data_IF_799122881729
#
_entry.id   IF_799122881729
#
_cell.length_a   1.000
_cell.length_b   1.000
_cell.length_c   1.000
_cell.angle_alpha   90.00
_cell.angle_beta   90.00
_cell.angle_gamma   90.00
#
_symmetry.space_group_name_H-M   'P 1'
#
loop_
_entity.id
_entity.type
_entity.pdbx_description
1 polymer ?
#
# COMPACT_ATOMS: atom_id res chain seq x y z
N UNK A 1 -14.19 -61.29 -46.90
CA UNK A 1 -13.53 -61.99 -45.46
C UNK A 1 -12.26 -60.66 -44.84
N UNK A 2 -12.46 -61.16 -43.41
CA UNK A 2 -12.79 -60.09 -42.46
C UNK A 2 -11.62 -59.52 -41.69
N UNK A 3 -11.86 -58.06 -41.32
CA UNK A 3 -11.72 -57.18 -40.24
C UNK A 3 -10.26 -57.22 -39.49
N UNK A 4 -8.87 -56.61 -39.10
CA UNK A 4 -8.77 -55.85 -38.14
C UNK A 4 -8.32 -54.27 -37.55
N UNK A 5 -8.41 -53.56 -37.14
CA UNK A 5 -7.49 -52.55 -36.93
C UNK A 5 -7.76 -51.17 -37.06
N UNK A 6 -8.52 -50.20 -36.43
CA UNK A 6 -7.94 -49.13 -35.84
C UNK A 6 -9.36 -48.25 -35.45
N UNK A 7 -9.68 -47.74 -34.22
CA UNK A 7 -10.61 -46.63 -33.34
C UNK A 7 -10.16 -47.03 -32.29
N UNK A 8 -9.79 -45.67 -31.32
CA UNK A 8 -10.56 -45.30 -29.93
C UNK A 8 -9.39 -45.81 -29.04
N UNK A 9 -9.01 -44.59 -28.88
CA UNK A 9 -7.96 -44.32 -27.06
C UNK A 9 -9.19 -43.96 -26.71
N UNK A 10 -9.74 -44.31 -25.50
CA UNK A 10 -10.85 -44.44 -24.24
C UNK A 10 -10.33 -44.50 -22.94
N UNK A 11 -10.75 -43.42 -22.28
CA UNK A 11 -9.72 -42.60 -20.91
C UNK A 11 -9.84 -43.90 -19.48
N UNK A 12 -9.10 -43.86 -19.12
CA UNK A 12 -8.52 -44.20 -17.73
C UNK A 12 -9.76 -44.18 -16.65
N UNK A 13 -10.40 -43.02 -17.15
CA UNK A 13 -11.27 -42.08 -16.12
C UNK A 13 -12.51 -42.70 -15.75
N UNK A 14 -13.23 -43.72 -17.10
CA UNK A 14 -14.65 -44.39 -16.54
C UNK A 14 -14.39 -45.64 -16.12
N UNK A 15 -12.95 -45.85 -15.86
CA UNK A 15 -12.72 -47.48 -14.84
C UNK A 15 -12.35 -46.85 -13.29
N UNK A 16 -12.26 -45.55 -12.81
CA UNK A 16 -12.60 -45.50 -11.60
C UNK A 16 -13.93 -44.98 -10.77
N UNK A 17 -14.26 -44.26 -11.57
CA UNK A 17 -15.85 -43.98 -11.72
C UNK A 17 -16.78 -45.33 -11.06
N UNK A 18 -16.73 -46.32 -11.85
CA UNK A 18 -16.82 -47.51 -11.77
C UNK A 18 -16.61 -48.10 -9.93
N UNK A 19 -15.78 -47.86 -9.88
CA UNK A 19 -15.05 -48.87 -9.08
C UNK A 19 -15.49 -47.90 -7.41
N UNK A 20 -15.81 -46.34 -7.08
CA UNK A 20 -16.29 -45.71 -6.42
C UNK A 20 -17.86 -46.46 -6.10
N UNK A 21 -18.78 -46.23 -7.14
CA UNK A 21 -19.66 -46.62 -7.02
C UNK A 21 -20.51 -47.94 -6.19
N UNK A 22 -19.31 -48.62 -6.29
CA UNK A 22 -19.86 -50.46 -5.38
C UNK A 22 -19.14 -50.26 -4.31
N UNK A 23 -18.30 -49.48 -3.87
CA UNK A 23 -18.23 -49.05 -2.52
C UNK A 23 -18.90 -48.80 -1.67
N UNK A 24 -20.34 -47.54 -2.20
CA UNK A 24 -21.18 -47.14 -1.31
C UNK A 24 -22.60 -47.48 -1.14
N UNK A 25 -22.97 -48.94 -1.86
CA UNK A 25 -23.94 -49.65 -1.61
C UNK A 25 -23.89 -50.74 -1.01
N UNK A 26 -22.81 -51.03 -0.20
CA UNK A 26 -22.63 -52.25 0.83
C UNK A 26 -22.70 -51.86 2.10
N UNK A 27 -23.29 -51.10 2.84
CA UNK A 27 -23.27 -50.81 4.11
C UNK A 27 -24.32 -50.90 4.42
N UNK A 28 -25.25 -51.84 4.17
CA UNK A 28 -27.20 -51.52 5.12
C UNK A 28 -27.31 -53.88 4.56
N UNK A 29 -26.21 -54.40 5.92
CA UNK A 29 -26.88 -55.66 6.14
C UNK A 29 -26.07 -55.84 7.28
N UNK A 30 -28.05 -55.73 8.72
CA UNK A 30 -27.66 -56.32 9.58
C UNK A 30 -27.39 -57.81 10.16
N UNK A 31 -25.95 -57.95 9.83
CA UNK A 31 -25.08 -58.93 10.16
C UNK A 31 -23.66 -59.00 10.25
N UNK A 32 -23.16 -57.95 10.86
CA UNK A 32 -21.88 -58.27 11.37
C UNK A 32 -21.28 -58.65 12.99
N UNK A 33 -20.19 -59.98 12.95
CA UNK A 33 -19.81 -60.05 14.75
C UNK A 33 -19.03 -58.76 15.24
N UNK A 34 -19.51 -58.76 16.25
CA UNK A 34 -19.10 -57.81 16.90
C UNK A 34 -16.78 -57.34 17.02
N UNK A 35 -16.37 -57.58 16.09
CA UNK A 35 -15.21 -57.62 15.99
C UNK A 35 -14.54 -56.60 15.35
N UNK A 36 -15.59 -56.02 14.67
CA UNK A 36 -15.23 -54.74 13.28
C UNK A 36 -15.63 -53.15 13.94
N UNK A 37 -16.35 -53.31 15.49
CA UNK A 37 -16.50 -51.72 16.10
C UNK A 37 -14.88 -51.35 16.52
N UNK A 38 -14.08 -51.87 17.25
CA UNK A 38 -12.98 -51.49 17.72
C UNK A 38 -12.19 -50.76 16.57
N UNK A 39 -12.19 -51.81 15.74
CA UNK A 39 -10.94 -51.18 14.62
C UNK A 39 -10.94 -49.47 13.61
N UNK A 40 -12.59 -49.65 13.61
CA UNK A 40 -13.04 -48.14 12.79
C UNK A 40 -13.23 -47.36 13.99
N UNK A 41 -13.85 -47.80 15.28
CA UNK A 41 -13.37 -46.21 16.20
C UNK A 41 -11.99 -45.97 17.03
N UNK A 42 -11.25 -47.25 16.26
CA UNK A 42 -9.63 -46.58 16.90
C UNK A 42 -9.06 -45.67 15.70
N UNK A 43 -9.57 -46.01 14.32
CA UNK A 43 -8.96 -45.45 13.15
C UNK A 43 -9.92 -43.82 13.19
N UNK A 44 -10.63 -43.79 13.58
CA UNK A 44 -11.67 -42.46 13.58
C UNK A 44 -11.11 -41.72 14.75
N UNK A 45 -10.74 -42.17 15.64
CA UNK A 45 -9.76 -42.02 17.15
C UNK A 45 -8.39 -41.37 17.02
N UNK A 46 -7.62 -42.49 16.37
CA UNK A 46 -6.20 -41.57 15.64
C UNK A 46 -6.51 -40.37 14.97
N UNK A 47 -7.23 -40.78 13.87
CA UNK A 47 -7.75 -39.13 13.03
C UNK A 47 -8.21 -37.86 13.87
N UNK A 48 -8.94 -37.88 14.70
CA UNK A 48 -9.21 -36.93 15.61
C UNK A 48 -7.72 -36.64 16.53
N UNK A 49 -7.09 -37.78 17.12
CA UNK A 49 -6.04 -37.29 17.71
C UNK A 49 -5.14 -36.39 16.61
N UNK A 50 -4.50 -37.12 15.32
CA UNK A 50 -3.95 -36.41 14.82
C UNK A 50 -4.59 -35.01 14.02
N UNK A 51 -5.85 -34.73 14.10
CA UNK A 51 -6.43 -33.63 13.84
C UNK A 51 -6.01 -32.45 14.75
N UNK A 52 -6.16 -32.80 16.48
CA UNK A 52 -6.05 -31.98 17.52
C UNK A 52 -4.16 -31.65 17.53
N UNK A 53 -3.61 -32.77 17.41
CA UNK A 53 -2.42 -32.60 17.62
C UNK A 53 -1.79 -31.90 16.70
N UNK A 54 -1.83 -31.43 15.29
CA UNK A 54 -1.36 -30.50 14.71
C UNK A 54 -1.22 -28.89 14.73
N UNK A 55 -2.76 -28.30 15.53
CA UNK A 55 -3.05 -27.28 15.74
C UNK A 55 -2.20 -27.26 17.30
N UNK A 56 -1.96 -27.81 17.93
CA UNK A 56 -1.30 -27.85 18.97
C UNK A 56 0.06 -28.10 19.08
N UNK A 57 0.91 -28.64 17.88
CA UNK A 57 2.49 -28.70 17.26
C UNK A 57 2.34 -27.30 16.71
N UNK A 58 1.48 -26.58 15.99
CA UNK A 58 1.89 -25.57 15.12
C UNK A 58 2.35 -24.16 16.69
N UNK A 59 1.05 -24.32 17.41
CA UNK A 59 0.99 -23.53 18.04
C UNK A 59 2.61 -23.12 18.97
N UNK A 60 2.93 -24.46 19.99
CA UNK A 60 4.17 -24.75 20.44
C UNK A 60 5.15 -24.40 19.75
N UNK A 61 5.13 -24.94 18.39
CA UNK A 61 6.10 -24.35 17.03
C UNK A 61 5.98 -23.08 17.35
N UNK A 62 4.95 -21.98 16.85
CA UNK A 62 4.68 -20.37 16.67
C UNK A 62 5.44 -19.78 18.11
N UNK A 63 5.01 -20.39 19.63
CA UNK A 63 5.72 -19.81 20.37
C UNK A 63 7.61 -19.77 20.86
N UNK A 64 7.45 -21.36 20.15
CA UNK A 64 8.56 -21.07 20.62
C UNK A 64 9.70 -20.43 19.48
N UNK A 65 8.99 -20.55 18.50
CA UNK A 65 9.68 -19.04 17.27
C UNK A 65 9.64 -17.69 17.68
N UNK A 66 8.68 -17.56 18.47
CA UNK A 66 8.70 -15.93 18.70
C UNK A 66 9.72 -15.80 19.76
N UNK A 67 10.59 -14.38 19.33
CA UNK A 67 11.39 -13.73 20.12
C UNK A 67 10.79 -13.00 21.46
N UNK A 68 11.46 -12.26 22.24
CA UNK A 68 11.01 -11.56 23.36
C UNK A 68 11.21 -10.02 22.48
N UNK A 69 12.24 -10.23 22.26
CA UNK A 69 13.19 -8.76 21.44
C UNK A 69 12.75 -8.78 19.88
N UNK A 70 12.41 -7.45 19.61
CA UNK A 70 12.35 -7.14 17.87
C UNK A 70 13.79 -7.29 17.60
N UNK A 71 14.00 -7.98 16.61
CA UNK A 71 15.17 -7.72 15.52
C UNK A 71 15.33 -6.12 14.94
N UNK A 72 14.14 -6.05 14.49
CA UNK A 72 14.02 -4.49 13.76
C UNK A 72 13.36 -3.59 14.66
N UNK A 73 13.80 -2.57 15.15
CA UNK A 73 13.17 -1.05 16.10
C UNK A 73 13.68 0.22 15.48
N UNK A 74 12.48 0.28 14.71
CA UNK A 74 12.46 2.06 14.30
C UNK A 74 11.09 2.58 14.44
N UNK A 75 10.53 3.75 13.68
CA UNK A 75 9.81 4.36 13.40
C UNK A 75 8.74 4.17 11.68
N UNK A 76 8.02 4.45 11.74
CA UNK A 76 7.89 4.36 10.13
C UNK A 76 7.70 5.71 9.55
N UNK A 77 8.41 6.43 9.87
CA UNK A 77 8.75 7.57 9.08
C UNK A 77 9.87 7.55 7.97
N UNK A 78 9.06 8.37 6.58
CA UNK A 78 9.56 8.57 5.72
C UNK A 78 9.71 9.64 5.57
N UNK A 79 11.15 9.51 5.07
CA UNK A 79 11.91 11.20 5.28
C UNK A 79 11.99 11.65 3.78
N UNK A 80 11.81 13.29 3.76
CA UNK A 80 11.97 13.80 2.65
C UNK A 80 12.90 13.80 1.32
N UNK A 81 13.78 13.23 1.98
CA UNK A 81 15.24 12.69 0.74
C UNK A 81 15.11 11.10 0.37
N UNK A 82 14.32 10.59 0.68
CA UNK A 82 13.57 9.61 0.24
C UNK A 82 12.49 9.72 -1.04
N UNK A 83 11.56 10.62 -0.44
CA UNK A 83 10.28 11.01 -1.59
C UNK A 83 11.42 11.76 -2.66
N UNK A 84 12.54 12.52 -2.39
CA UNK A 84 13.50 13.22 -3.32
C UNK A 84 14.24 12.07 -3.94
N UNK A 85 14.94 10.99 -3.84
CA UNK A 85 15.35 9.88 -4.46
C UNK A 85 14.36 9.23 -5.11
N UNK A 86 12.74 8.54 -4.95
CA UNK A 86 11.99 7.75 -5.92
C UNK A 86 11.36 8.98 -6.76
N UNK A 87 11.27 10.70 -6.44
CA UNK A 87 11.17 11.23 -7.86
C UNK A 87 12.04 11.46 -8.28
N UNK A 88 13.35 11.03 -8.20
CA UNK A 88 14.68 10.96 -9.47
C UNK A 88 14.59 10.21 -10.27
N UNK A 89 14.19 8.86 -9.86
CA UNK A 89 13.99 7.56 -10.04
C UNK A 89 12.89 7.30 -11.31
N UNK A 90 11.69 7.76 -10.90
CA UNK A 90 10.43 8.21 -11.66
C UNK A 90 10.89 9.11 -12.80
N UNK A 91 11.82 10.01 -12.07
CA UNK A 91 11.73 10.82 -14.08
C UNK A 91 13.03 10.59 -14.71
N UNK A 92 13.80 9.81 -14.32
CA UNK A 92 14.88 9.26 -15.05
C UNK A 92 14.08 7.60 -15.69
N UNK A 93 13.04 7.33 -15.08
CA UNK A 93 12.84 5.81 -16.17
C UNK A 93 11.48 6.46 -16.31
N UNK A 94 10.74 7.62 -17.04
CA UNK A 94 9.10 7.50 -17.27
C UNK A 94 9.19 6.66 -18.16
N UNK A 95 7.79 5.90 -17.81
CA UNK A 95 7.40 4.97 -18.78
C UNK A 95 6.81 5.36 -19.93
N UNK A 96 6.87 7.24 -20.37
CA UNK A 96 6.14 7.29 -21.20
C UNK A 96 7.16 7.86 -22.44
N UNK A 97 8.26 7.39 -22.05
CA UNK A 97 9.48 7.99 -22.87
C UNK A 97 10.01 6.78 -23.39
N UNK A 98 9.64 5.74 -22.97
CA UNK A 98 10.09 4.50 -23.50
C UNK A 98 9.47 3.49 -24.79
N UNK A 99 10.22 3.10 -25.06
CA UNK A 99 9.76 1.86 -25.85
C UNK A 99 10.19 0.27 -25.92
N UNK A 100 8.47 -0.68 -25.95
CA UNK A 100 8.98 -1.67 -25.82
C UNK A 100 10.40 -2.57 -26.79
N UNK A 101 11.00 -3.67 -25.55
CA UNK A 101 12.33 -3.83 -25.94
C UNK A 101 13.30 -2.61 -25.32
N UNK A 102 13.14 -1.60 -24.97
CA UNK A 102 14.03 -0.51 -24.46
C UNK A 102 14.96 -1.29 -23.53
N UNK A 103 15.88 -1.25 -23.30
CA UNK A 103 16.99 -1.74 -22.26
C UNK A 103 16.74 -0.96 -21.22
N UNK A 104 16.82 -0.80 -19.81
CA UNK A 104 17.48 0.64 -18.92
C UNK A 104 18.01 -0.21 -17.72
N UNK A 105 18.98 0.53 -17.11
CA UNK A 105 19.52 0.61 -15.69
C UNK A 105 18.48 1.66 -14.63
N UNK A 106 18.14 1.09 -13.77
CA UNK A 106 17.58 1.73 -12.88
C UNK A 106 18.29 1.74 -11.70
N UNK A 107 19.06 2.86 -10.85
CA UNK A 107 19.79 2.80 -9.86
C UNK A 107 19.14 3.18 -8.72
N UNK A 108 18.81 1.88 -8.21
CA UNK A 108 17.77 2.05 -6.71
C UNK A 108 18.68 2.33 -5.52
N UNK A 109 18.51 3.38 -5.03
CA UNK A 109 19.20 3.89 -3.74
C UNK A 109 18.75 2.77 -2.74
N UNK A 110 19.81 2.09 -1.90
CA UNK A 110 19.69 1.23 -0.78
C UNK A 110 18.75 1.75 0.27
N UNK A 111 18.69 3.34 0.77
CA UNK A 111 17.96 3.91 1.56
C UNK A 111 16.69 3.94 1.24
N UNK A 112 15.76 4.00 -0.25
CA UNK A 112 14.91 4.00 -0.61
C UNK A 112 14.08 2.46 -0.63
N UNK A 113 14.90 1.61 -0.85
CA UNK A 113 14.51 0.35 -1.11
C UNK A 113 14.18 -0.12 0.52
N UNK A 114 15.47 0.40 1.25
CA UNK A 114 14.89 0.51 3.12
C UNK A 114 13.87 0.84 3.74
N UNK A 115 13.75 2.13 3.23
CA UNK A 115 12.05 2.77 3.16
C UNK A 115 11.29 2.32 2.68
N UNK A 116 11.13 1.52 1.96
CA UNK A 116 9.75 1.13 0.78
C UNK A 116 9.39 0.02 1.64
N UNK A 117 10.41 -1.16 1.98
CA UNK A 117 9.90 -2.34 2.71
C UNK A 117 9.33 -1.95 3.87
N UNK A 118 9.94 -1.09 4.95
CA UNK A 118 9.57 -0.93 6.18
C UNK A 118 8.37 -0.05 6.19
N UNK A 119 8.25 0.78 4.97
CA UNK A 119 6.39 1.20 4.91
C UNK A 119 5.32 -0.10 4.55
N UNK A 120 6.00 -0.65 4.03
CA UNK A 120 5.31 -2.03 3.08
C UNK A 120 5.05 -2.86 4.32
N UNK A 121 5.84 -3.00 5.29
CA UNK A 121 6.03 -3.73 6.52
C UNK A 121 4.89 -3.06 7.26
N UNK A 122 5.22 -2.17 7.89
CA UNK A 122 3.81 -1.26 8.76
C UNK A 122 2.68 -1.58 8.29
N UNK A 123 2.47 -0.67 6.77
CA UNK A 123 1.09 -1.00 6.50
C UNK A 123 0.42 -2.42 6.43
N UNK A 124 1.03 -3.30 6.02
CA UNK A 124 0.35 -4.76 5.73
C UNK A 124 0.66 -5.43 6.85
N UNK A 125 1.73 -5.66 7.69
CA UNK A 125 1.82 -6.46 8.27
C UNK A 125 1.92 -6.08 9.88
N UNK A 126 1.60 -4.81 10.15
CA UNK A 126 1.65 -4.11 11.59
C UNK A 126 3.16 -4.06 12.02
N UNK A 127 4.08 -4.16 10.93
CA UNK A 127 6.21 -5.33 11.43
C UNK A 127 6.73 -3.84 11.50
N UNK A 128 8.00 -3.99 11.33
CA UNK A 128 9.39 -3.30 11.34
C UNK A 128 9.90 -3.85 10.15
N UNK A 129 10.75 -3.62 9.30
CA UNK A 129 11.67 -3.96 8.39
C UNK A 129 12.76 -3.17 8.26
N UNK A 130 14.15 -3.69 7.59
CA UNK A 130 15.64 -3.45 7.27
C UNK A 130 15.47 -3.58 6.43
N UNK A 131 16.33 -3.23 5.40
CA UNK A 131 16.90 -3.25 4.21
C UNK A 131 19.16 -3.37 4.35
N UNK A 132 19.48 -4.33 4.51
CA UNK A 132 20.87 -3.88 4.39
C UNK A 132 21.56 -4.97 3.23
N UNK A 133 22.59 -3.48 2.69
CA UNK A 133 24.02 -4.41 1.41
C UNK A 133 24.62 -4.37 2.01
N UNK A 134 24.98 -5.36 1.91
CA UNK A 134 26.53 -6.58 1.75
C UNK A 134 27.37 -6.17 0.61
N UNK A 135 28.06 -6.62 0.37
CA UNK A 135 29.51 -6.46 -0.64
C UNK A 135 28.89 -6.86 -1.68
N UNK A 136 28.37 -8.21 -1.82
CA UNK A 136 27.58 -9.22 -2.80
C UNK A 136 26.41 -9.74 -2.51
N UNK A 137 25.73 -9.65 -1.07
CA UNK A 137 24.25 -9.66 -0.43
C UNK A 137 23.29 -8.75 -0.14
N UNK A 138 22.34 -9.04 0.01
CA UNK A 138 21.39 -8.20 0.68
C UNK A 138 20.72 -8.62 1.88
N UNK A 139 20.56 -8.16 2.62
CA UNK A 139 19.60 -8.81 3.83
C UNK A 139 18.22 -8.32 4.08
N UNK A 140 17.04 -8.76 4.28
CA UNK A 140 15.64 -8.34 4.52
C UNK A 140 15.59 -8.85 6.14
N UNK A 141 15.38 -8.09 6.99
CA UNK A 141 14.78 -8.14 8.32
C UNK A 141 13.36 -7.58 8.16
N UNK A 142 12.97 -7.95 8.61
CA UNK A 142 11.12 -7.82 8.75
C UNK A 142 10.93 -8.39 10.79
N UNK A 143 10.15 -7.54 11.48
CA UNK A 143 9.69 -8.26 12.52
C UNK A 143 8.27 -7.90 12.71
N UNK A 144 7.36 -8.83 13.01
CA UNK A 144 6.14 -8.78 13.17
C UNK A 144 5.82 -8.97 14.82
N UNK A 145 5.07 -8.23 15.20
CA UNK A 145 4.78 -8.85 16.75
C UNK A 145 3.63 -9.73 16.35
N UNK A 146 4.02 -11.15 17.25
CA UNK A 146 2.93 -12.21 17.10
C UNK A 146 1.50 -12.12 17.74
N UNK A 147 0.98 -12.24 16.54
CA UNK A 147 -0.82 -12.08 16.69
C UNK A 147 -1.65 -13.53 17.70
N UNK A 148 -2.19 -12.66 18.80
CA UNK A 148 -2.71 -14.11 19.77
C UNK A 148 -1.70 -14.35 20.96
N UNK A 149 -0.26 -13.99 21.27
CA UNK A 149 0.49 -14.24 22.07
C UNK A 149 0.20 -13.05 23.10
N UNK A 150 0.00 -13.19 24.52
CA UNK A 150 0.25 -12.14 25.38
C UNK A 150 2.01 -11.42 25.71
N UNK A 151 1.77 -10.70 25.60
CA UNK A 151 3.40 -10.11 26.27
C UNK A 151 3.81 -9.43 24.84
N UNK A 152 5.25 -8.85 25.48
CA UNK A 152 5.80 -8.91 23.95
C UNK A 152 6.67 -10.10 23.09
N UNK A 153 5.55 -10.19 22.30
CA UNK A 153 6.35 -11.57 21.17
C UNK A 153 6.90 -11.10 19.77
N UNK A 154 7.71 -11.89 19.25
CA UNK A 154 8.07 -11.03 17.92
C UNK A 154 8.24 -12.36 17.22
N UNK A 155 7.75 -12.13 15.79
CA UNK A 155 8.35 -12.93 14.45
C UNK A 155 9.54 -12.21 14.24
N UNK A 156 10.75 -12.74 14.38
CA UNK A 156 12.12 -12.07 13.37
C UNK A 156 12.28 -12.81 12.13
N UNK A 157 11.78 -12.58 11.00
CA UNK A 157 11.94 -13.00 9.61
C UNK A 157 13.43 -12.75 9.27
N UNK A 158 14.43 -13.25 9.31
CA UNK A 158 15.62 -12.36 8.30
C UNK A 158 15.10 -13.45 6.91
N UNK A 159 15.99 -13.06 5.66
CA UNK A 159 16.35 -13.93 4.49
C UNK A 159 17.36 -12.89 3.83
N UNK A 160 18.39 -13.66 3.36
CA UNK A 160 19.66 -13.68 2.91
C UNK A 160 19.82 -13.73 1.47
N UNK A 161 19.70 -12.53 0.37
CA UNK A 161 19.82 -12.69 -1.02
C UNK A 161 21.15 -12.45 -1.92
N UNK A 162 21.38 -13.24 -2.65
CA UNK A 162 22.56 -12.95 -3.34
C UNK A 162 22.19 -13.52 -4.99
N UNK A 163 22.96 -12.39 -5.37
CA UNK A 163 22.70 -12.23 -7.51
C UNK A 163 23.32 -13.59 -7.55
N UNK A 164 22.13 -14.12 -9.04
CA UNK A 164 22.57 -15.74 -8.97
C UNK A 164 21.86 -15.72 -10.65
N UNK A 165 22.63 -15.62 -11.29
CA UNK A 165 22.11 -15.54 -13.23
C UNK A 165 21.31 -14.08 -13.41
N UNK A 166 21.28 -12.84 -12.40
CA UNK A 166 20.92 -12.19 -13.67
C UNK A 166 19.54 -11.52 -12.33
N UNK A 167 18.89 -12.80 -11.27
CA UNK A 167 18.06 -13.19 -10.65
C UNK A 167 18.84 -12.89 -9.13
N UNK A 168 17.92 -12.84 -8.07
CA UNK A 168 18.15 -12.31 -6.44
C UNK A 168 17.79 -13.84 -6.06
N UNK A 169 18.66 -14.85 -5.29
CA UNK A 169 18.12 -15.76 -4.49
C UNK A 169 18.86 -16.14 -3.37
N UNK A 170 17.25 -16.59 -2.62
CA UNK A 170 17.71 -16.55 -1.11
C UNK A 170 18.73 -17.61 -0.95
N UNK A 171 19.96 -17.21 -0.27
CA UNK A 171 20.82 -18.39 -0.14
C UNK A 171 20.72 -18.79 1.70
N UNK A 172 20.16 -17.70 2.12
CA UNK A 172 19.54 -18.26 3.49
C UNK A 172 18.45 -17.46 4.54
N UNK A 173 17.39 -18.66 5.12
CA UNK A 173 16.40 -17.59 5.67
C UNK A 173 16.06 -18.26 7.08
N UNK A 174 15.78 -17.53 7.99
CA UNK A 174 15.18 -18.09 9.42
C UNK A 174 14.06 -16.88 10.25
N UNK A 175 13.76 -17.59 10.78
CA UNK A 175 12.44 -17.31 11.90
C UNK A 175 12.75 -17.59 12.74
N UNK A 176 13.52 -16.27 13.99
CA UNK A 176 14.26 -16.22 14.93
C UNK A 176 15.16 -16.96 15.13
N UNK A 177 15.44 -18.14 15.74
CA UNK A 177 16.54 -19.46 15.87
C UNK A 177 16.44 -20.29 15.04
N UNK A 178 15.59 -20.34 14.14
CA UNK A 178 15.04 -21.24 13.14
C UNK A 178 15.42 -21.26 11.76
N UNK A 179 16.62 -21.82 11.08
CA UNK A 179 16.87 -21.65 9.93
C UNK A 179 15.24 -22.39 9.13
N UNK A 180 15.27 -21.68 8.26
CA UNK A 180 14.29 -22.27 6.63
C UNK A 180 14.93 -22.40 5.77
N UNK A 181 14.67 -23.72 5.20
CA UNK A 181 15.74 -23.98 3.88
C UNK A 181 15.27 -23.49 2.87
N UNK A 182 15.97 -22.46 2.24
CA UNK A 182 15.99 -21.92 0.87
C UNK A 182 14.80 -22.33 -0.02
N UNK A 183 14.73 -23.33 -0.40
CA UNK A 183 13.71 -23.81 -1.13
C UNK A 183 11.99 -24.26 -0.37
N UNK A 184 12.03 -23.79 1.09
CA UNK A 184 10.75 -23.88 1.57
C UNK A 184 10.49 -22.19 1.83
N UNK A 185 11.90 -21.39 1.59
CA UNK A 185 11.26 -19.67 2.00
C UNK A 185 10.94 -19.22 0.35
N UNK A 186 11.00 -19.32 -0.70
CA UNK A 186 11.53 -19.25 -2.31
C UNK A 186 9.71 -19.71 -2.12
N UNK A 187 9.18 -20.97 -1.54
CA UNK A 187 7.50 -21.25 -2.08
C UNK A 187 7.10 -20.46 -1.20
N UNK A 188 7.35 -20.57 0.23
CA UNK A 188 6.65 -19.42 0.87
C UNK A 188 6.39 -18.11 0.52
N UNK A 189 7.14 -17.71 -0.47
CA UNK A 189 7.05 -16.19 -0.73
C UNK A 189 6.46 -16.33 -2.03
N UNK A 190 6.71 -17.28 -3.13
CA UNK A 190 5.62 -17.58 -4.61
C UNK A 190 4.36 -17.63 -3.85
N UNK A 191 3.99 -18.52 -2.84
CA UNK A 191 2.66 -18.77 -2.11
C UNK A 191 2.35 -17.35 -1.75
N UNK A 192 2.74 -16.63 -0.74
CA UNK A 192 2.21 -15.18 -0.69
C UNK A 192 1.72 -14.51 -1.56
N UNK A 193 2.53 -14.34 -2.83
CA UNK A 193 2.63 -13.21 -3.92
C UNK A 193 1.46 -14.25 -4.13
N UNK A 194 0.89 -15.59 -4.48
CA UNK A 194 0.03 -16.04 -5.46
C UNK A 194 -1.58 -15.65 -4.39
N UNK A 195 -1.42 -15.72 -3.24
CA UNK A 195 -2.58 -15.46 -1.97
C UNK A 195 -3.01 -13.83 -2.18
N UNK A 196 -2.07 -13.35 -2.21
CA UNK A 196 -2.30 -11.49 -2.68
C UNK A 196 -2.39 -11.23 -3.86
N UNK A 197 -2.90 -12.44 -5.29
CA UNK A 197 -3.17 -12.29 -6.25
C UNK A 197 -2.45 -11.69 -7.42
N UNK A 198 -1.11 -11.48 -7.10
CA UNK A 198 -0.29 -10.91 -8.28
C UNK A 198 0.50 -11.79 -8.85
N UNK A 199 0.34 -13.24 -9.10
CA UNK A 199 1.40 -14.19 -9.56
C UNK A 199 1.57 -13.85 -11.02
N UNK A 200 0.75 -13.70 -11.72
CA UNK A 200 1.40 -13.09 -13.31
C UNK A 200 2.12 -11.83 -13.14
N UNK A 201 1.69 -10.48 -12.17
CA UNK A 201 2.53 -9.40 -12.35
C UNK A 201 4.16 -9.60 -12.14
N UNK A 202 4.27 -10.69 -11.01
CA UNK A 202 5.53 -10.92 -10.43
C UNK A 202 6.52 -11.67 -11.30
N UNK A 203 5.38 -12.75 -12.21
CA UNK A 203 6.31 -13.50 -13.20
C UNK A 203 6.61 -12.52 -14.55
N UNK A 204 6.23 -11.69 -14.97
CA UNK A 204 6.26 -10.47 -15.51
C UNK A 204 7.56 -9.74 -15.25
N UNK A 205 7.24 -9.13 -14.13
CA UNK A 205 8.34 -8.07 -13.62
C UNK A 205 9.72 -8.98 -13.62
N UNK A 206 9.57 -10.54 -13.24
CA UNK A 206 10.99 -11.27 -12.96
C UNK A 206 11.51 -11.38 -14.48
N UNK A 207 10.74 -11.95 -15.50
CA UNK A 207 10.90 -12.07 -16.76
C UNK A 207 11.66 -10.97 -17.68
N UNK A 208 11.44 -9.54 -17.16
CA UNK A 208 11.87 -8.47 -17.30
C UNK A 208 13.37 -8.24 -17.28
N UNK A 209 13.73 -8.68 -15.89
CA UNK A 209 14.93 -8.44 -15.53
C UNK A 209 16.17 -8.81 -16.28
N UNK A 210 17.14 -8.46 -16.13
CA UNK A 210 18.31 -8.75 -17.12
C UNK A 210 19.71 -9.11 -16.29
N UNK A 211 20.16 -8.03 -15.36
CA UNK A 211 20.66 -8.09 -14.45
C UNK A 211 20.12 -7.29 -13.41
N UNK A 212 20.60 -8.05 -12.08
CA UNK A 212 20.65 -7.68 -10.85
C UNK A 212 22.24 -7.29 -9.97
N UNK A 213 22.42 -6.34 -9.74
CA UNK A 213 23.70 -6.22 -9.48
C UNK A 213 23.64 -5.59 -7.85
N UNK A 214 24.18 -5.97 -6.78
CA UNK A 214 24.59 -4.95 -5.76
C UNK A 214 25.74 -4.43 -5.88
N UNK A 215 25.61 -2.68 -5.36
CA UNK A 215 26.62 -1.81 -5.73
C UNK A 215 27.02 -1.18 -4.04
N UNK A 216 27.91 -1.78 -3.34
CA UNK A 216 27.61 -1.22 -2.21
C UNK A 216 28.83 0.09 -1.73
N UNK A 217 29.60 -0.16 -2.65
CA UNK A 217 29.98 1.39 -3.02
C UNK A 217 29.60 2.60 -3.07
N UNK A 218 28.36 2.56 -3.86
CA UNK A 218 27.42 3.44 -4.10
C UNK A 218 26.02 3.33 -3.51
N UNK A 219 25.87 2.63 -2.46
CA UNK A 219 24.84 2.72 -1.22
C UNK A 219 23.35 2.58 -2.40
N UNK A 220 23.49 1.16 -3.62
CA UNK A 220 22.65 1.30 -4.58
C UNK A 220 22.78 -0.14 -4.90
N UNK A 221 21.19 -0.44 -5.23
CA UNK A 221 21.47 -1.87 -6.17
C UNK A 221 20.80 -0.96 -7.81
N UNK A 222 21.68 -1.67 -8.39
CA UNK A 222 21.99 -1.72 -10.32
C UNK A 222 20.46 -2.61 -10.70
N UNK A 223 19.19 -1.91 -10.97
CA UNK A 223 18.69 -3.10 -11.76
C UNK A 223 18.47 -3.18 -13.03
N UNK A 224 19.12 -3.68 -14.16
CA UNK A 224 19.07 -3.91 -15.33
C UNK A 224 17.80 -4.14 -16.04
N UNK A 225 16.41 -3.82 -16.71
CA UNK A 225 15.52 -4.23 -17.69
C UNK A 225 15.25 -4.18 -18.42
N UNK A 226 14.42 -4.93 -19.73
CA UNK A 226 13.51 -4.68 -20.70
C UNK A 226 12.25 -3.82 -20.24
N UNK A 227 11.72 -3.09 -20.59
CA UNK A 227 10.90 -2.49 -20.69
C UNK A 227 9.77 -3.20 -21.65
N UNK A 228 8.51 -3.29 -20.81
CA UNK A 228 7.61 -3.72 -21.73
C UNK A 228 6.18 -2.85 -21.06
N UNK A 229 5.21 -2.48 -22.46
CA UNK A 229 3.94 -1.46 -22.00
C UNK A 229 2.91 -2.48 -20.95
N UNK A 230 2.89 -3.77 -21.12
CA UNK A 230 2.58 -4.73 -19.82
C UNK A 230 2.86 -4.16 -18.33
N UNK A 231 3.96 -4.14 -18.09
CA UNK A 231 4.64 -3.55 -16.53
C UNK A 231 3.84 -2.47 -16.23
N UNK A 232 3.31 -1.07 -16.58
CA UNK A 232 2.77 -0.60 -16.10
C UNK A 232 1.51 -0.77 -15.98
N UNK A 233 0.47 -1.47 -16.97
CA UNK A 233 -0.96 -1.81 -16.94
C UNK A 233 -0.89 -2.32 -15.84
N UNK A 234 0.02 -2.99 -15.06
CA UNK A 234 0.25 -4.09 -13.57
C UNK A 234 0.54 -3.26 -12.60
N UNK A 235 1.26 -2.53 -12.79
CA UNK A 235 1.72 -1.62 -11.65
C UNK A 235 0.64 -0.79 -11.27
N UNK A 236 -0.70 -0.31 -12.52
CA UNK A 236 -1.97 0.32 -12.23
C UNK A 236 -2.83 -0.81 -11.57
N UNK A 237 -2.73 -1.77 -12.02
CA UNK A 237 -4.14 -2.61 -11.40
C UNK A 237 -3.89 -3.30 -9.98
N UNK A 238 -2.47 -3.10 -9.31
CA UNK A 238 -1.99 -3.40 -8.32
C UNK A 238 -2.70 -1.90 -7.66
N UNK A 239 -2.13 -0.91 -8.03
CA UNK A 239 -2.53 0.64 -7.20
C UNK A 239 -4.24 0.16 -7.30
N UNK A 240 -4.75 0.72 -8.36
CA UNK A 240 -6.39 0.50 -8.14
C UNK A 240 -6.55 -0.99 -9.07
N UNK A 241 -8.06 -1.35 -8.18
CA UNK A 241 -8.63 -2.49 -8.32
C UNK A 241 -9.78 -1.95 -9.58
N UNK A 242 -10.32 -2.83 -10.01
CA UNK A 242 -11.41 -2.45 -11.22
C UNK A 242 -12.63 -2.06 -10.09
N UNK A 243 -12.70 -2.55 -8.84
CA UNK A 243 -13.89 -1.56 -7.93
C UNK A 243 -13.61 0.16 -7.97
N UNK A 244 -12.23 0.05 -7.89
CA UNK A 244 -11.85 1.42 -7.23
C UNK A 244 -12.42 2.45 -8.38
N UNK A 245 -11.80 2.24 -9.18
CA UNK A 245 -12.18 2.82 -10.92
C UNK A 245 -14.10 2.79 -10.99
N UNK A 246 -14.72 1.71 -10.40
CA UNK A 246 -16.21 2.68 -10.70
C UNK A 246 -16.33 3.21 -9.36
N UNK A 247 -16.40 3.59 -8.12
CA UNK A 247 -15.99 4.22 -7.12
C UNK A 247 -15.30 5.34 -7.83
N UNK A 248 -14.32 6.31 -8.64
CA UNK A 248 -13.93 7.03 -8.72
C UNK A 248 -14.81 7.61 -10.17
N UNK A 249 -14.96 6.73 -10.66
CA UNK A 249 -16.16 7.17 -11.85
C UNK A 249 -17.31 8.19 -11.04
N UNK A 250 -18.17 7.44 -10.16
CA UNK A 250 -19.04 7.78 -9.35
C UNK A 250 -18.70 8.93 -8.85
N UNK A 251 -17.33 8.92 -7.56
CA UNK A 251 -17.31 10.25 -7.45
C UNK A 251 -16.88 11.76 -8.68
N UNK A 252 -16.83 11.14 -9.66
CA UNK A 252 -16.30 12.40 -10.73
C UNK A 252 -17.61 12.68 -11.11
N UNK A 253 -18.38 11.93 -11.24
CA UNK A 253 -19.95 12.25 -11.58
C UNK A 253 -20.53 12.95 -10.55
N UNK A 254 -20.50 12.78 -9.62
CA UNK A 254 -20.70 13.76 -8.26
C UNK A 254 -20.28 15.51 -8.02
N UNK A 255 -18.94 15.01 -8.27
CA UNK A 255 -17.97 16.71 -8.17
C UNK A 255 -18.74 17.12 -9.58
N UNK A 256 -18.78 16.70 -10.98
CA UNK A 256 -19.45 18.10 -11.61
C UNK A 256 -20.83 17.99 -11.43
N UNK A 257 -21.89 17.04 -11.18
CA UNK A 257 -23.04 17.77 -10.68
C UNK A 257 -23.09 18.93 -9.84
N UNK A 258 -22.02 18.59 -8.60
CA UNK A 258 -22.45 19.63 -7.79
C UNK A 258 -21.57 20.92 -8.26
N UNK A 259 -20.96 20.85 -9.27
CA UNK A 259 -19.66 22.19 -9.45
C UNK A 259 -20.52 22.66 -11.02
N UNK A 260 -21.63 22.31 -11.40
CA UNK A 260 -22.53 22.71 -12.57
C UNK A 260 -23.03 23.42 -12.46
N UNK A 261 -23.53 23.75 -10.55
CA UNK A 261 -24.54 24.78 -10.08
C UNK A 261 -23.80 26.39 -10.02
N UNK A 262 -22.82 26.01 -10.25
CA UNK A 262 -21.14 27.46 -10.31
C UNK A 262 -21.27 27.98 -11.47
N UNK A 263 -21.01 29.57 -11.31
CA UNK A 263 -20.45 30.04 -13.07
C UNK A 263 -18.98 29.98 -13.04
N UNK A 264 -18.50 29.80 -14.17
CA UNK A 264 -17.55 29.17 -14.81
C UNK A 264 -16.27 30.17 -13.75
N UNK A 265 -15.03 30.19 -13.20
CA UNK A 265 -14.23 30.05 -12.19
C UNK A 265 -14.49 31.27 -11.11
N UNK A 266 -15.92 30.71 -10.75
CA UNK A 266 -16.55 31.17 -9.25
C UNK A 266 -15.44 30.68 -8.08
N UNK A 267 -15.27 31.72 -7.28
CA UNK A 267 -14.48 31.01 -5.90
C UNK A 267 -15.49 30.40 -4.83
N UNK A 268 -15.26 29.27 -4.55
CA UNK A 268 -16.15 28.36 -3.69
C UNK A 268 -15.46 27.56 -2.68
N UNK A 269 -15.94 27.98 -1.54
CA UNK A 269 -15.17 27.63 -0.09
C UNK A 269 -15.08 25.80 -0.03
N UNK A 270 -13.95 24.93 -0.04
CA UNK A 270 -13.52 23.80 -0.12
C UNK A 270 -15.13 23.21 0.74
N UNK A 271 -14.85 23.59 1.96
CA UNK A 271 -16.38 22.67 2.61
C UNK A 271 -17.57 22.69 2.15
N UNK A 272 -17.87 23.14 1.04
CA UNK A 272 -19.09 23.63 0.30
C UNK A 272 -18.87 22.21 -0.48
N UNK A 273 -18.26 21.82 -0.94
CA UNK A 273 -17.79 21.08 -1.93
C UNK A 273 -17.85 19.30 -1.26
N UNK A 274 -16.33 19.62 -0.21
CA UNK A 274 -16.29 18.78 0.73
C UNK A 274 -17.33 17.36 0.88
N UNK A 275 -18.31 18.55 2.30
CA UNK A 275 -18.88 18.07 2.73
C UNK A 275 -20.06 17.13 1.89
N UNK A 276 -20.45 17.66 1.00
CA UNK A 276 -21.50 16.98 0.02
C UNK A 276 -21.34 16.00 -0.57
N UNK A 277 -19.95 15.65 -0.93
CA UNK A 277 -19.14 14.88 -1.74
C UNK A 277 -18.91 13.57 -1.08
N UNK A 278 -18.89 13.76 0.94
CA UNK A 278 -18.51 12.71 1.83
C UNK A 278 -20.04 13.01 2.37
N UNK A 279 -20.57 13.28 2.04
CA UNK A 279 -22.07 13.22 2.60
C UNK A 279 -22.83 11.99 3.05
N UNK A 280 -23.38 11.08 4.46
CA UNK A 280 -23.59 9.64 4.59
C UNK A 280 -24.57 9.19 3.43
N UNK A 281 -24.49 8.23 3.13
CA UNK A 281 -25.42 7.65 2.46
C UNK A 281 -25.44 6.08 2.63
N UNK A 282 -26.55 5.41 2.71
CA UNK A 282 -26.72 4.06 2.98
C UNK A 282 -25.85 3.09 2.57
N UNK A 283 -25.35 2.99 1.29
CA UNK A 283 -23.91 2.34 0.53
C UNK A 283 -23.25 2.77 0.31
N UNK A 284 -22.34 3.70 1.27
CA UNK A 284 -21.01 4.31 1.30
C UNK A 284 -20.40 3.53 1.44
N UNK A 285 -18.82 3.68 1.26
CA UNK A 285 -17.91 2.91 1.78
C UNK A 285 -16.83 3.59 2.09
N UNK A 286 -15.54 2.82 2.87
CA UNK A 286 -14.24 3.67 2.77
C UNK A 286 -13.89 3.65 1.30
N UNK A 287 -13.64 2.64 -0.10
CA UNK A 287 -13.45 3.00 -1.24
C UNK A 287 -14.08 4.22 -1.94
N UNK A 288 -15.21 4.19 -1.45
CA UNK A 288 -15.70 5.35 -2.22
C UNK A 288 -15.27 6.92 -1.48
N UNK A 289 -15.13 6.48 -0.12
CA UNK A 289 -14.36 7.92 0.42
C UNK A 289 -12.98 8.56 -0.19
N UNK A 290 -12.24 6.71 -0.45
CA UNK A 290 -10.93 7.42 -1.08
C UNK A 290 -11.18 8.01 -2.28
N UNK A 291 -12.16 7.23 -3.24
CA UNK A 291 -12.22 7.80 -4.43
C UNK A 291 -12.15 9.04 -4.79
N UNK A 292 -13.28 9.32 -3.93
CA UNK A 292 -13.67 11.04 -3.39
C UNK A 292 -12.57 11.88 -3.68
N UNK A 293 -11.61 11.44 -2.30
CA UNK A 293 -10.83 12.30 -1.95
C UNK A 293 -9.64 11.88 -3.50
N UNK A 294 -9.43 10.93 -4.32
CA UNK A 294 -8.22 11.18 -5.10
C UNK A 294 -9.19 11.87 -5.88
N UNK A 295 -10.16 11.76 -6.53
CA UNK A 295 -10.76 12.92 -8.05
C UNK A 295 -10.82 13.99 -7.24
N UNK A 296 -10.80 14.85 -6.05
CA UNK A 296 -11.32 16.16 -5.63
C UNK A 296 -9.55 16.40 -5.86
N UNK A 297 -8.46 15.56 -4.78
CA UNK A 297 -7.20 16.28 -5.10
C UNK A 297 -6.96 16.21 -6.72
N UNK A 298 -7.43 15.39 -7.67
CA UNK A 298 -6.95 15.46 -9.12
C UNK A 298 -7.85 16.75 -9.72
N UNK A 299 -8.88 17.25 -9.49
CA UNK A 299 -9.29 18.41 -9.38
C UNK A 299 -8.77 19.74 -9.11
N UNK A 300 -8.01 19.42 -8.13
CA UNK A 300 -7.67 20.61 -7.36
C UNK A 300 -5.89 20.96 -7.58
N UNK A 301 -5.53 19.71 -8.37
CA UNK A 301 -4.14 19.80 -8.63
C UNK A 301 -4.06 20.04 -10.15
N UNK A 302 -5.42 20.52 -10.34
CA UNK A 302 -5.81 20.50 -12.50
C UNK A 302 -4.79 19.42 -13.25
N UNK A 303 -4.99 18.43 -12.74
CA UNK A 303 -4.40 17.26 -13.24
C UNK A 303 -5.22 16.46 -14.17
N UNK A 304 -5.14 15.94 -14.95
CA UNK A 304 -5.91 14.85 -16.13
C UNK A 304 -5.78 13.55 -15.41
N UNK A 305 -6.84 13.31 -14.83
CA UNK A 305 -7.26 12.09 -13.97
C UNK A 305 -6.80 10.72 -15.23
N UNK A 306 -6.94 11.14 -16.43
CA UNK A 306 -6.54 10.11 -17.15
C UNK A 306 -5.13 9.51 -17.28
N UNK A 307 -4.38 10.47 -16.88
CA UNK A 307 -3.06 10.60 -16.95
C UNK A 307 -2.44 9.08 -16.01
N UNK A 308 -3.23 8.80 -15.01
CA UNK A 308 -3.14 7.91 -14.07
C UNK A 308 -4.33 6.38 -14.07
N UNK A 309 -5.19 7.50 -14.55
CA UNK A 309 -6.14 6.33 -15.20
C UNK A 309 -6.80 5.82 -16.47
N UNK A 310 -6.35 5.10 -17.38
CA UNK A 310 -6.99 5.56 -19.16
C UNK A 310 -8.02 5.62 -19.35
N UNK A 311 -8.92 4.86 -18.18
CA UNK A 311 -10.59 4.73 -18.15
C UNK A 311 -11.12 5.80 -18.31
N UNK A 312 -10.55 6.79 -17.44
CA UNK A 312 -10.98 8.32 -17.35
C UNK A 312 -11.21 9.04 -18.61
N UNK A 313 -10.80 8.57 -19.34
CA UNK A 313 -10.58 8.94 -21.00
C UNK A 313 -12.17 9.58 -21.10
N UNK A 314 -12.94 10.51 -21.36
CA UNK A 314 -14.40 10.60 -21.64
C UNK A 314 -15.49 10.70 -20.61
N UNK A 315 -14.37 10.60 -19.56
CA UNK A 315 -15.65 10.65 -17.47
C UNK A 315 -15.96 12.07 -18.01
N UNK A 316 -17.61 12.44 -17.36
CA UNK A 316 -18.43 13.69 -17.31
C UNK A 316 -16.80 15.09 -16.77
N UNK A 317 -16.63 16.03 -17.33
CA UNK A 317 -15.75 16.86 -16.75
C UNK A 317 -16.13 17.79 -16.30
N UNK A 318 -15.77 17.52 -15.22
CA UNK A 318 -16.02 18.60 -13.51
C UNK A 318 -16.08 20.35 -13.91
N UNK A 319 -17.10 21.42 -13.98
CA UNK A 319 -16.54 22.85 -14.14
C UNK A 319 -15.74 23.72 -13.51
N UNK A 320 -14.93 24.32 -14.15
CA UNK A 320 -13.26 24.94 -13.59
C UNK A 320 -14.14 26.03 -12.56
N UNK A 321 -13.74 25.64 -11.32
CA UNK A 321 -14.32 26.70 -10.27
C UNK A 321 -12.64 27.06 -9.73
N UNK A 322 -12.72 27.79 -8.56
CA UNK A 322 -11.72 28.36 -7.77
C UNK A 322 -12.03 27.62 -6.43
N UNK A 323 -11.64 26.56 -6.20
CA UNK A 323 -11.86 26.19 -4.31
C UNK A 323 -11.01 26.53 -3.80
N UNK A 324 -11.55 27.23 -2.64
CA UNK A 324 -10.42 27.58 -1.49
C UNK A 324 -11.00 27.39 -0.27
N UNK A 325 -9.82 27.27 0.82
CA UNK A 325 -10.14 26.80 2.05
C UNK A 325 -9.56 28.12 2.87
N UNK A 326 -10.10 28.58 3.67
CA UNK A 326 -10.25 30.23 4.18
C UNK A 326 -9.68 31.20 3.39
N UNK A 327 -10.72 31.18 2.10
CA UNK A 327 -10.27 31.80 1.02
C UNK A 327 -8.81 31.91 0.35
N UNK A 328 -8.08 30.91 0.42
CA UNK A 328 -7.11 30.70 -0.35
C UNK A 328 -7.31 29.39 -1.04
N UNK A 329 -6.76 29.31 -2.58
CA UNK A 329 -6.70 28.39 -3.80
C UNK A 329 -5.59 27.62 -3.21
N UNK A 330 -4.31 28.18 -2.85
CA UNK A 330 -3.07 26.76 -2.32
C UNK A 330 -3.38 25.94 -1.49
N UNK A 331 -4.15 26.60 -0.24
CA UNK A 331 -4.51 25.99 1.42
C UNK A 331 -5.56 24.99 0.98
N UNK A 332 -6.58 24.88 -0.36
CA UNK A 332 -7.22 24.41 -0.68
C UNK A 332 -6.64 22.89 -1.36
N UNK A 333 -5.70 23.04 -1.81
CA UNK A 333 -4.98 22.03 -3.36
C UNK A 333 -4.22 21.30 -2.04
N UNK A 334 -3.27 22.00 -0.75
CA UNK A 334 -2.51 21.40 -0.41
C UNK A 334 -3.42 20.16 0.83
N UNK A 335 -4.28 20.95 1.18
CA UNK A 335 -5.58 20.13 1.97
C UNK A 335 -5.67 18.97 1.06
N UNK A 336 -6.25 19.19 -0.20
CA UNK A 336 -6.74 17.85 -0.78
C UNK A 336 -6.15 17.19 -0.95
N UNK A 337 -4.50 17.37 -1.53
CA UNK A 337 -4.02 16.26 -2.12
C UNK A 337 -3.13 15.67 -0.91
N UNK A 338 -3.02 16.08 0.10
CA UNK A 338 -2.53 15.94 1.07
C UNK A 338 -3.78 14.16 1.79
N UNK A 339 -4.65 15.05 2.06
CA UNK A 339 -5.83 14.09 2.29
C UNK A 339 -5.98 12.72 1.53
N UNK A 340 -6.10 12.57 0.27
CA UNK A 340 -6.18 11.94 -1.00
C UNK A 340 -4.74 10.70 -0.58
N UNK A 341 -3.78 11.55 -0.40
CA UNK A 341 -1.94 10.92 -0.09
C UNK A 341 -2.66 9.94 1.27
N UNK A 342 -2.92 10.35 2.27
CA UNK A 342 -2.87 10.11 3.75
C UNK A 342 -4.05 8.83 3.55
N UNK A 343 -5.14 8.93 2.86
CA UNK A 343 -6.42 8.15 2.64
C UNK A 343 -5.60 7.01 1.77
N UNK A 344 -4.94 6.67 0.83
CA UNK A 344 -4.23 6.25 -0.25
C UNK A 344 -3.10 5.39 0.54
N UNK A 345 -2.01 6.20 0.66
CA UNK A 345 -0.87 5.80 1.00
C UNK A 345 -0.03 6.36 2.65
N UNK A 346 -1.39 6.01 3.58
CA UNK A 346 -0.89 6.89 4.83
C UNK A 346 -0.69 8.07 5.44
N UNK A 347 -0.19 8.42 6.28
CA UNK A 347 0.20 9.48 7.12
C UNK A 347 1.92 9.88 6.71
N UNK A 348 2.29 8.60 6.66
CA UNK A 348 3.66 8.88 6.77
C UNK A 348 3.89 9.14 5.16
N UNK A 349 3.64 8.78 4.02
CA UNK A 349 3.74 8.95 2.94
C UNK A 349 3.37 10.68 2.78
N UNK A 350 1.83 10.62 2.95
CA UNK A 350 1.71 12.13 3.22
C UNK A 350 2.15 13.13 3.33
N UNK A 351 2.69 13.14 4.85
CA UNK A 351 3.65 14.16 5.61
C UNK A 351 5.46 14.25 4.74
N UNK A 352 5.25 13.25 4.28
CA UNK A 352 6.95 13.09 3.82
C UNK A 352 7.02 13.88 2.14
N UNK A 353 5.58 13.61 1.67
CA UNK A 353 5.46 14.43 0.26
C UNK A 353 5.56 15.75 0.23
N UNK A 354 4.48 16.20 1.76
CA UNK A 354 4.27 17.76 1.88
C UNK A 354 5.72 18.27 2.17
N UNK A 355 6.16 17.66 2.74
CA UNK A 355 7.54 18.86 3.59
C UNK A 355 8.56 18.44 2.38
N UNK A 356 8.65 17.29 1.74
CA UNK A 356 9.60 17.55 0.37
C UNK A 356 8.86 18.35 -0.26
N UNK A 357 7.75 18.97 -0.50
CA UNK A 357 6.86 19.96 -1.82
C UNK A 357 7.75 21.23 -1.25
N UNK A 358 7.35 21.08 -0.11
CA UNK A 358 8.07 22.86 1.00
C UNK A 358 9.62 23.28 0.76
N UNK A 359 10.75 21.96 1.31
CA UNK A 359 11.53 22.32 0.38
C UNK A 359 12.13 22.96 -0.62
N UNK A 360 11.65 21.88 -1.51
CA UNK A 360 11.68 21.87 -3.10
C UNK A 360 11.25 23.86 -4.15
N UNK A 361 10.05 24.39 -2.75
CA UNK A 361 9.92 25.33 -3.40
C UNK A 361 10.67 26.12 -2.77
N UNK A 362 11.23 26.05 -1.55
CA UNK A 362 12.41 26.94 -1.47
C UNK A 362 13.63 27.12 -1.72
N UNK A 363 14.00 26.25 -2.56
CA UNK A 363 15.41 25.94 -3.70
C UNK A 363 14.79 26.99 -5.33
N UNK A 364 13.56 26.68 -5.89
CA UNK A 364 13.37 26.67 -7.29
C UNK A 364 11.46 27.39 -7.40
N UNK A 365 11.00 27.24 -6.07
CA UNK A 365 9.74 28.06 -6.06
C UNK A 365 9.15 29.25 -5.58
N UNK A 366 7.70 29.23 -5.14
CA UNK A 366 7.62 30.42 -4.31
C UNK A 366 8.12 30.62 -2.54
N UNK A 367 8.77 29.87 -2.31
CA UNK A 367 9.21 29.72 -0.54
C UNK A 367 8.79 29.12 -0.07
N UNK A 368 9.63 28.08 1.23
CA UNK A 368 8.95 27.43 2.31
C UNK A 368 7.98 27.93 2.88
N UNK A 369 6.66 27.19 3.21
CA UNK A 369 5.54 28.11 3.96
C UNK A 369 4.63 27.15 5.09
N UNK A 370 5.18 28.05 6.16
CA UNK A 370 4.79 27.18 7.06
C UNK A 370 2.69 26.94 7.15
N UNK A 371 2.14 27.71 6.65
CA UNK A 371 0.47 27.91 6.28
C UNK A 371 0.31 26.64 5.08
N UNK A 372 1.61 26.46 4.20
CA UNK A 372 1.00 25.21 3.68
C UNK A 372 1.25 24.37 4.22
N UNK A 373 2.23 23.84 4.95
CA UNK A 373 2.85 22.96 5.89
C UNK A 373 1.42 22.45 6.83
N UNK A 374 1.00 23.59 7.31
CA UNK A 374 -0.23 23.77 7.86
C UNK A 374 -1.74 23.34 7.28
N UNK A 375 -1.88 23.19 5.92
CA UNK A 375 -2.83 22.84 5.01
C UNK A 375 -2.62 21.15 5.12
N UNK A 376 -1.47 20.97 4.80
CA UNK A 376 -1.17 19.59 4.41
C UNK A 376 -1.30 19.10 5.63
N UNK A 377 -1.07 19.01 6.92
CA UNK A 377 -1.28 18.50 8.05
C UNK A 377 -2.43 18.40 8.65
N UNK A 378 -3.17 19.36 8.08
CA UNK A 378 -4.88 19.49 8.09
C UNK A 378 -5.47 18.21 7.36
N UNK A 379 -5.19 18.17 6.04
CA UNK A 379 -5.49 17.47 4.67
C UNK A 379 -4.75 15.85 5.36
N UNK A 380 -3.93 15.68 5.60
CA UNK A 380 -2.86 13.92 6.63
C UNK A 380 -4.21 13.97 7.28
N UNK A 381 -4.70 14.43 8.01
CA UNK A 381 -5.36 14.22 9.17
C UNK A 381 -7.12 13.70 9.02
N UNK A 382 -7.32 15.14 8.04
CA UNK A 382 -8.62 14.09 7.38
C UNK A 382 -8.62 13.28 6.16
N UNK A 383 -7.61 12.78 5.19
CA UNK A 383 -7.52 11.61 5.47
C UNK A 383 -7.30 10.42 6.21
N UNK A 384 -6.55 10.57 7.29
CA UNK A 384 -6.84 9.55 8.18
C UNK A 384 -8.44 9.12 8.90
N UNK A 385 -8.58 9.92 9.34
CA UNK A 385 -10.21 9.92 9.64
C UNK A 385 -11.01 9.54 8.65
N UNK A 386 -10.95 9.81 7.41
CA UNK A 386 -11.61 9.14 6.77
C UNK A 386 -11.43 7.87 6.12
N UNK A 387 -10.21 7.09 7.13
CA UNK A 387 -9.90 5.80 7.50
C UNK A 387 -9.87 5.00 8.18
N UNK A 388 -10.05 5.99 9.37
CA UNK A 388 -9.86 5.18 10.30
C UNK A 388 -10.61 5.15 11.51
N UNK A 389 -11.31 6.36 11.49
CA UNK A 389 -12.63 6.51 12.22
C UNK A 389 -13.55 7.84 11.68
N UNK A 390 -14.44 6.92 10.02
CA UNK A 390 -15.12 6.80 9.20
C UNK A 390 -17.07 7.56 10.12
N UNK A 391 -17.37 6.55 11.27
CA UNK A 391 -18.24 7.41 11.52
C UNK A 391 -18.26 8.36 12.29
N UNK A 392 -17.36 8.88 12.93
CA UNK A 392 -17.06 10.12 13.52
C UNK A 392 -17.41 11.30 12.84
N UNK A 393 -16.19 11.33 11.42
CA UNK A 393 -16.34 12.01 10.59
C UNK A 393 -18.12 12.09 10.12
N UNK A 394 -18.56 11.61 9.95
CA UNK A 394 -20.28 11.85 9.29
C UNK A 394 -20.70 12.65 10.52
N UNK A 395 -20.48 12.24 11.76
CA UNK A 395 -21.15 13.06 12.49
C UNK A 395 -20.88 14.83 12.63
N UNK A 396 -19.70 15.03 12.26
CA UNK A 396 -19.05 16.24 11.53
C UNK A 396 -19.61 16.81 10.65
N UNK A 397 -19.71 16.04 9.67
CA UNK A 397 -19.84 16.31 8.05
C UNK A 397 -21.73 16.65 7.86
N UNK A 398 -22.34 15.96 8.76
CA UNK A 398 -23.68 16.13 8.85
C UNK A 398 -24.54 17.76 8.98
N UNK A 399 -23.36 18.01 9.86
CA UNK A 399 -23.94 19.46 10.17
C UNK A 399 -23.42 20.58 8.73
N UNK A 400 -23.22 21.88 9.05
CA UNK A 400 -22.89 22.94 8.39
C UNK A 400 -21.46 23.02 8.78
N UNK A 401 -20.92 22.52 7.71
CA UNK A 401 -19.11 22.73 7.76
C UNK A 401 -19.00 23.76 7.03
N UNK A 402 -17.87 24.56 7.96
CA UNK A 402 -17.09 26.15 7.26
C UNK A 402 -15.77 25.73 6.92
N UNK A 403 -15.00 26.24 6.56
CA UNK A 403 -13.69 25.86 5.81
C UNK A 403 -13.01 26.27 7.28
N UNK A 404 -13.15 26.78 8.40
CA UNK A 404 -12.87 26.76 9.86
C UNK A 404 -12.88 26.01 10.86
N UNK A 405 -13.77 24.53 10.49
CA UNK A 405 -13.79 23.12 10.87
C UNK A 405 -12.83 22.28 10.14
N UNK A 406 -12.12 22.46 9.01
CA UNK A 406 -11.47 22.15 8.25
C UNK A 406 -9.69 22.28 8.50
N UNK A 407 -9.49 23.39 8.65
CA UNK A 407 -8.44 23.98 9.05
C UNK A 407 -8.66 25.08 9.88
N UNK A 408 -7.36 25.20 10.71
CA UNK A 408 -7.55 26.55 12.14
C UNK A 408 -6.69 27.75 11.16
N UNK A 409 -6.93 28.97 11.90
CA UNK A 409 -6.42 30.17 11.37
C UNK A 409 -4.96 30.07 10.89
N UNK A 410 -4.37 30.34 9.87
CA UNK A 410 -3.05 30.44 9.49
C UNK A 410 -2.12 31.62 9.55
N UNK A 411 -2.93 32.73 10.56
CA UNK A 411 -2.71 33.45 10.65
C UNK A 411 -1.56 33.51 11.84
N UNK A 412 0.34 33.86 11.20
CA UNK A 412 1.21 34.34 11.74
C UNK A 412 2.22 33.26 11.83
N UNK A 413 1.74 32.42 10.91
CA UNK A 413 2.94 31.07 10.12
C UNK A 413 3.71 32.19 8.98
N UNK A 414 4.67 31.99 9.31
CA UNK A 414 5.97 32.16 8.70
C UNK A 414 5.43 31.51 6.92
N UNK A 415 5.61 32.57 5.76
CA UNK A 415 5.57 31.95 4.37
C UNK A 415 6.21 32.32 3.49
N UNK A 416 7.06 32.06 2.25
CA UNK A 416 7.59 32.81 1.09
C UNK A 416 9.04 32.72 1.70
N UNK A 417 9.68 31.60 2.56
CA UNK A 417 11.21 31.88 3.03
C UNK A 417 11.96 30.66 1.92
N UNK A 418 12.67 31.56 1.55
CA UNK A 418 13.88 31.32 0.70
C UNK A 418 14.47 30.04 0.91
N UNK A 419 15.41 29.62 0.60
CA UNK A 419 16.45 28.15 1.45
C UNK A 419 17.03 29.00 2.49
N UNK A 420 17.90 30.22 1.86
CA UNK A 420 19.30 30.74 2.61
C UNK A 420 18.26 31.55 4.19
N UNK A 421 16.94 31.89 3.66
CA UNK A 421 16.55 32.60 4.83
C UNK A 421 15.75 31.50 5.84
N UNK A 422 14.97 30.04 5.44
CA UNK A 422 14.92 28.85 5.62
C UNK A 422 15.98 28.94 7.00
N UNK A 423 17.32 27.96 6.34
CA UNK A 423 18.06 27.83 6.88
C UNK A 423 18.60 28.63 7.83
N UNK A 424 18.64 29.76 7.86
CA UNK A 424 19.06 30.77 8.83
C UNK A 424 17.91 30.77 10.16
N UNK A 425 16.85 30.88 9.52
CA UNK A 425 15.98 30.96 10.95
C UNK A 425 14.89 29.87 11.65
N UNK A 426 15.20 28.38 11.02
CA UNK A 426 14.69 27.23 11.22
C UNK A 426 15.49 26.27 10.88
N UNK A 427 17.23 26.40 10.58
CA UNK A 427 18.01 25.61 10.37
C UNK A 427 18.39 24.70 12.07
N UNK A 428 18.11 25.81 12.86
CA UNK A 428 18.13 25.15 14.34
C UNK A 428 17.10 23.87 14.52
N UNK A 429 16.57 22.42 14.65
CA UNK A 429 15.51 21.74 15.09
C UNK A 429 14.76 22.05 15.64
N UNK A 430 14.77 23.06 17.15
CA UNK A 430 13.84 23.56 17.54
C UNK A 430 13.17 24.39 17.31
N UNK A 431 13.86 25.97 16.50
CA UNK A 431 13.05 26.62 16.17
C UNK A 431 12.21 26.27 15.31
N UNK A 432 11.96 25.31 13.92
CA UNK A 432 11.37 23.84 13.08
C UNK A 432 10.21 23.24 14.11
N UNK A 433 10.43 22.62 14.97
CA UNK A 433 10.06 21.76 15.68
C UNK A 433 8.46 22.82 16.82
N UNK A 434 9.58 23.93 17.29
CA UNK A 434 7.82 24.98 17.72
C UNK A 434 6.81 25.13 16.53
N UNK A 435 7.35 25.64 15.58
CA UNK A 435 6.16 25.70 14.69
C UNK A 435 5.37 24.97 13.92
N UNK A 436 6.29 23.58 13.99
CA UNK A 436 5.17 22.03 13.59
C UNK A 436 4.64 21.88 15.13
N UNK A 437 4.59 22.05 16.15
CA UNK A 437 4.10 22.02 17.69
C UNK A 437 2.67 22.87 17.16
N UNK A 438 3.17 24.40 17.08
CA UNK A 438 2.07 25.26 17.27
C UNK A 438 0.79 24.80 16.33
N UNK A 439 1.32 24.38 14.84
CA UNK A 439 0.23 23.83 13.77
C UNK A 439 -0.46 22.22 14.51
N UNK A 440 0.22 21.67 14.72
CA UNK A 440 0.20 20.43 15.73
C UNK A 440 -1.46 20.87 16.67
N UNK A 441 -1.09 21.87 17.69
CA UNK A 441 -1.58 22.37 18.99
C UNK A 441 -3.05 23.02 18.20
N UNK A 442 -2.89 23.68 16.87
CA UNK A 442 -3.91 24.02 16.50
C UNK A 442 -4.95 23.30 15.82
N UNK A 443 -4.26 22.57 15.35
CA UNK A 443 -5.16 21.64 14.68
C UNK A 443 -6.11 20.60 16.02
N UNK A 444 -5.26 19.97 16.91
CA UNK A 444 -6.05 19.24 18.51
C UNK A 444 -7.08 19.83 18.88
N UNK A 445 -7.11 21.31 18.54
CA UNK A 445 -8.07 22.45 19.09
C UNK A 445 -9.72 22.23 18.35
N UNK A 446 -9.38 22.05 17.10
CA UNK A 446 -10.61 21.72 16.35
C UNK A 446 -11.18 20.37 16.60
N UNK A 447 -12.59 20.40 16.42
CA UNK A 447 -13.38 19.35 17.12
C UNK A 447 -13.52 18.29 16.03
N UNK A 448 -12.88 18.78 14.61
CA UNK A 448 -12.91 17.72 13.69
C UNK A 448 -11.78 16.36 13.99
N UNK A 449 -11.03 17.23 14.39
CA UNK A 449 -9.65 17.09 15.01
C UNK A 449 -9.01 16.14 16.25
N UNK A 450 -9.90 16.35 16.97
CA UNK A 450 -9.78 16.06 18.56
C UNK A 450 -9.75 14.48 19.34
#
# INVERSE_FOLDING_TARGET
MPACQHIGRVNLAVRFLVRARAAANCACDDNVPARYWAVSLMCRRRWVFALLSLPIAMSFFLLAASDPAPLVSRDEAILPTSVAAARRLLVSNDPRRLRRGDERTAVIPAALIDTSINYFASRSLRGRAAFILGDDHAEIRLTIRAPGISGPRYFNLSALFQEARGEPRIVAASLGAFPIPSALAEWLIASAISIAGFSEEWTIARQAIRRLAFEPARDSVELTYVWEPRLLDRARSMAFTPQDIVHMYAAQMALAGLLDHYTARARVPLSQILAPLLAPASDRTLPDNRATLLVLASYLAEKNLAMLLPEATGWPRARRVKLTLLGREDSAQHFGISAALAAWAGEPAANAIGVYKEIDDSRKGSGFSFADLAADRAGTRFGELVVDDYPRLYKVLSGTVTDADLLPSLAGFPEYLSEAEFKRRFGDPNAYSQQTAEIERRLADLPLYR
#
